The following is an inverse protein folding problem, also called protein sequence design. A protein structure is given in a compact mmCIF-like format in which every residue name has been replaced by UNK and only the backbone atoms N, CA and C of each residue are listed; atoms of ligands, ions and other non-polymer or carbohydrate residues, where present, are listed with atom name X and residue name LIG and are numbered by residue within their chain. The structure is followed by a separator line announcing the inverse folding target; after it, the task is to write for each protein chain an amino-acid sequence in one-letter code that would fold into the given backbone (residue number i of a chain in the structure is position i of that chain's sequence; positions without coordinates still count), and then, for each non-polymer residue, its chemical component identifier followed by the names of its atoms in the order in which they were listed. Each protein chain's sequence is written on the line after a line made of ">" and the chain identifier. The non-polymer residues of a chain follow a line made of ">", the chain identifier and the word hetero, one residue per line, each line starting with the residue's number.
data_IF_413543850933
#
_entry.id   IF_413543850933
#
_cell.length_a   1.000
_cell.length_b   1.000
_cell.length_c   1.000
_cell.angle_alpha   90.00
_cell.angle_beta   90.00
_cell.angle_gamma   90.00
#
_symmetry.space_group_name_H-M   'P 1'
#
loop_
_entity.id
_entity.type
_entity.pdbx_description
1 polymer ?
#
# COMPACT_ATOMS: atom_id res chain seq x y z
N UNK A 1 -19.96 -17.61 3.34
CA UNK A 1 -19.72 -19.00 4.22
C UNK A 1 -19.40 -19.55 5.61
N UNK A 2 -18.02 -18.23 6.15
CA UNK A 2 -17.90 -17.62 7.93
C UNK A 2 -19.43 -17.59 8.54
N UNK A 3 -19.73 -16.93 8.05
CA UNK A 3 -21.00 -15.90 8.39
C UNK A 3 -22.76 -16.84 8.74
N UNK A 4 -22.40 -18.13 7.94
CA UNK A 4 -23.54 -19.15 8.55
C UNK A 4 -23.36 -19.84 9.70
N UNK A 5 -22.10 -19.84 9.63
CA UNK A 5 -21.23 -21.21 10.85
C UNK A 5 -21.27 -20.33 12.14
N UNK A 6 -21.38 -19.21 12.63
CA UNK A 6 -21.45 -18.11 13.46
C UNK A 6 -22.89 -18.03 14.42
N UNK A 7 -24.15 -17.76 13.05
CA UNK A 7 -25.53 -17.68 13.10
C UNK A 7 -26.17 -18.93 14.05
N UNK A 8 -25.77 -19.83 13.88
CA UNK A 8 -25.80 -21.12 14.49
C UNK A 8 -25.65 -21.61 15.67
N UNK A 9 -24.75 -20.84 16.09
CA UNK A 9 -23.94 -21.32 17.41
C UNK A 9 -24.85 -20.44 18.42
N UNK A 10 -25.07 -19.44 18.69
CA UNK A 10 -26.07 -18.64 19.61
C UNK A 10 -26.55 -17.59 19.02
N UNK A 11 -27.87 -17.54 19.27
CA UNK A 11 -28.91 -17.05 18.19
C UNK A 11 -29.25 -15.72 18.99
N UNK A 12 -28.22 -15.13 20.15
CA UNK A 12 -28.42 -14.05 20.60
C UNK A 12 -27.35 -12.92 20.65
N UNK A 13 -26.09 -13.16 19.27
CA UNK A 13 -25.17 -12.90 19.25
C UNK A 13 -25.53 -11.52 18.18
N UNK A 14 -25.45 -10.76 18.54
CA UNK A 14 -25.42 -9.43 17.72
C UNK A 14 -24.24 -9.30 17.39
N UNK A 15 -23.99 -9.93 16.58
CA UNK A 15 -23.05 -9.09 15.62
C UNK A 15 -22.48 -7.47 15.21
N UNK A 16 -21.94 -6.79 15.83
CA UNK A 16 -21.69 -5.01 15.23
C UNK A 16 -21.36 -5.20 14.03
N UNK A 17 -22.30 -4.13 13.56
CA UNK A 17 -21.95 -3.40 11.94
C UNK A 17 -20.35 -3.90 11.55
N UNK A 18 -20.05 -4.26 10.44
CA UNK A 18 -18.54 -4.45 10.27
C UNK A 18 -18.25 -2.84 10.34
N UNK A 19 -17.33 -2.64 10.86
CA UNK A 19 -16.23 -1.39 11.66
C UNK A 19 -15.82 -1.45 10.21
N UNK A 20 -16.50 -0.57 8.99
CA UNK A 20 -16.32 -0.53 7.59
C UNK A 20 -14.89 0.39 7.69
N UNK A 21 -14.29 0.64 8.32
CA UNK A 21 -12.82 1.08 8.05
C UNK A 21 -12.21 -0.18 7.92
N UNK A 22 -11.85 -1.02 6.50
CA UNK A 22 -10.55 -1.48 6.61
C UNK A 22 -9.43 -0.20 6.84
N UNK A 23 -8.73 -1.29 6.88
CA UNK A 23 -7.28 -0.22 7.26
C UNK A 23 -7.12 0.52 5.72
N UNK A 24 -7.52 1.75 5.45
CA UNK A 24 -8.40 2.49 4.62
C UNK A 24 -7.15 2.09 3.45
N UNK A 25 -7.22 1.85 2.21
CA UNK A 25 -6.32 1.85 1.10
C UNK A 25 -6.96 3.47 0.24
N UNK A 26 -5.79 3.56 -0.17
CA UNK A 26 -6.10 4.99 -1.00
C UNK A 26 -5.82 4.52 -2.35
N UNK A 27 -6.98 4.71 -3.46
CA UNK A 27 -6.61 4.36 -4.72
C UNK A 27 -6.55 5.48 -5.41
N UNK A 28 -5.51 5.10 -6.29
CA UNK A 28 -4.56 6.59 -7.00
C UNK A 28 -5.49 7.07 -7.69
N UNK A 29 -5.78 8.34 -8.21
CA UNK A 29 -6.78 8.95 -9.25
C UNK A 29 -5.74 9.51 -10.41
N UNK A 30 -6.03 10.01 -11.47
CA UNK A 30 -5.28 10.51 -12.59
C UNK A 30 -4.57 11.73 -11.85
N UNK A 31 -3.08 11.71 -12.46
CA UNK A 31 -1.68 11.85 -11.91
C UNK A 31 -1.59 11.73 -10.64
N UNK A 32 -1.69 11.10 -9.85
CA UNK A 32 -1.56 11.01 -8.61
C UNK A 32 -0.38 10.94 -8.04
N UNK A 33 0.16 11.51 -6.98
CA UNK A 33 1.46 11.83 -6.41
C UNK A 33 1.55 11.54 -5.32
N UNK A 34 2.65 10.89 -4.27
CA UNK A 34 2.58 11.01 -3.02
C UNK A 34 4.19 11.18 -2.72
N UNK A 35 4.70 12.15 -1.87
CA UNK A 35 5.77 12.28 -1.47
C UNK A 35 6.44 12.14 0.00
N UNK A 36 7.39 11.97 0.37
CA UNK A 36 7.32 12.29 2.37
C UNK A 36 9.11 12.08 2.10
N UNK A 37 9.21 12.72 3.54
CA UNK A 37 10.55 11.83 3.77
C UNK A 37 10.83 11.13 4.40
N UNK A 38 12.02 9.85 4.62
CA UNK A 38 12.31 9.07 5.68
C UNK A 38 13.59 8.90 6.25
N UNK A 39 13.69 8.08 7.43
CA UNK A 39 15.36 7.76 7.41
C UNK A 39 14.80 6.09 7.96
N UNK A 40 15.28 5.33 6.95
CA UNK A 40 15.89 4.32 7.07
C UNK A 40 16.58 3.38 5.81
N UNK A 41 16.83 2.15 5.82
CA UNK A 41 18.07 1.44 5.11
C UNK A 41 17.00 1.14 3.75
N UNK A 42 15.75 0.87 4.00
CA UNK A 42 14.71 0.67 3.02
C UNK A 42 13.35 0.80 3.63
N UNK A 43 12.35 1.31 2.20
CA UNK A 43 11.47 1.36 2.07
C UNK A 43 10.29 0.94 1.34
N UNK A 44 9.29 0.08 1.71
CA UNK A 44 8.32 -0.83 0.88
C UNK A 44 6.46 -0.16 1.13
N UNK A 45 6.33 -0.31 -0.16
CA UNK A 45 5.03 -0.57 -0.27
C UNK A 45 3.92 -1.46 -0.36
N UNK A 46 2.67 -2.03 0.30
CA UNK A 46 1.64 -2.73 -0.47
C UNK A 46 1.05 -2.10 -1.09
N UNK A 47 0.79 -2.55 -2.65
CA UNK A 47 -0.16 -2.40 -3.62
C UNK A 47 -0.62 -3.35 -4.42
N UNK A 48 -1.93 -2.86 -4.87
CA UNK A 48 -2.51 -3.82 -5.61
C UNK A 48 -3.26 -2.79 -6.75
N UNK A 49 -4.14 -4.04 -7.61
CA UNK A 49 -4.64 -3.16 -8.89
C UNK A 49 -3.50 -3.53 -10.00
N UNK A 50 -4.05 -2.81 -11.18
CA UNK A 50 -3.23 -3.36 -12.37
C UNK A 50 -2.89 -1.69 -13.08
N UNK A 51 -0.81 -1.20 -13.07
CA UNK A 51 -0.59 -0.30 -13.53
C UNK A 51 0.76 -0.14 -13.31
N UNK A 52 1.58 1.03 -13.82
CA UNK A 52 2.66 1.43 -12.81
C UNK A 52 2.87 2.12 -11.96
N UNK A 53 4.39 1.74 -11.28
CA UNK A 53 4.97 3.27 -10.23
C UNK A 53 5.79 3.66 -10.17
N UNK A 54 5.83 5.06 -10.46
CA UNK A 54 7.62 5.44 -10.97
C UNK A 54 7.82 5.87 -9.37
N UNK A 55 9.35 5.09 -9.20
CA UNK A 55 9.73 5.74 -8.21
C UNK A 55 11.10 6.66 -8.02
N UNK A 56 10.75 7.67 -7.50
CA UNK A 56 11.63 8.82 -7.53
C UNK A 56 12.70 9.26 -6.33
N UNK A 57 13.74 8.87 -5.81
CA UNK A 57 14.67 8.96 -4.97
C UNK A 57 15.58 10.22 -4.94
N UNK A 58 15.08 11.61 -4.26
CA UNK A 58 15.94 12.86 -3.96
C UNK A 58 16.23 13.46 -5.18
N UNK A 59 14.82 13.38 -5.63
CA UNK A 59 14.43 13.68 -7.57
C UNK A 59 14.92 13.32 -8.61
N UNK A 60 15.70 11.89 -8.72
CA UNK A 60 15.72 11.41 -9.52
C UNK A 60 14.60 9.96 -9.82
N UNK A 61 14.80 9.21 -10.52
CA UNK A 61 14.10 8.48 -10.95
C UNK A 61 14.79 7.08 -11.00
N UNK A 62 14.47 6.35 -9.98
CA UNK A 62 15.23 4.84 -9.43
C UNK A 62 15.10 3.80 -10.03
N UNK A 63 13.50 3.19 -10.38
CA UNK A 63 12.91 2.64 -11.24
C UNK A 63 11.66 2.87 -11.48
N UNK A 64 10.66 1.69 -11.97
CA UNK A 64 9.74 1.63 -12.60
C UNK A 64 9.04 0.05 -12.05
N UNK A 65 7.59 -0.10 -11.44
CA UNK A 65 7.50 -1.24 -11.03
C UNK A 65 6.38 -1.55 -11.36
N UNK A 66 6.04 -2.58 -12.31
CA UNK A 66 4.87 -2.86 -13.00
C UNK A 66 4.47 -4.34 -11.60
N UNK A 67 2.88 -3.51 -11.44
CA UNK A 67 1.85 -3.83 -10.36
C UNK A 67 0.64 -4.52 -10.86
N UNK A 68 0.86 -5.66 -10.93
CA UNK A 68 -0.68 -6.74 -11.18
C UNK A 68 -1.39 -7.37 -10.15
N UNK A 69 -2.74 -7.44 -9.86
CA UNK A 69 -3.34 -8.83 -8.71
C UNK A 69 -3.94 -7.90 -7.70
N UNK A 70 -3.58 -8.93 -7.11
CA UNK A 70 -3.92 -8.88 -5.42
C UNK A 70 -2.86 -8.54 -4.61
N UNK A 71 -3.14 -7.57 -3.36
CA UNK A 71 -2.12 -6.94 -2.79
C UNK A 71 -0.92 -8.06 -2.44
N UNK A 72 0.03 -7.13 -2.63
CA UNK A 72 1.13 -7.52 -2.02
C UNK A 72 2.36 -6.88 -2.16
N UNK A 73 3.55 -6.57 -1.32
CA UNK A 73 5.02 -5.83 -1.36
C UNK A 73 5.41 -5.47 -2.15
N UNK A 74 6.08 -4.05 -2.03
CA UNK A 74 6.74 -3.90 -3.20
C UNK A 74 7.79 -3.56 -2.70
N UNK A 75 9.43 -3.35 -2.89
CA UNK A 75 10.46 -2.52 -2.72
C UNK A 75 10.73 -1.45 -3.60
N UNK A 76 10.99 -0.57 -2.92
CA UNK A 76 10.99 0.93 -3.42
C UNK A 76 11.89 1.44 -3.08
N UNK A 77 12.53 1.35 -2.32
CA UNK A 77 14.56 1.78 -1.90
C UNK A 77 14.82 0.47 -1.19
N UNK A 78 16.30 0.39 -1.62
CA UNK A 78 17.10 -0.59 -0.88
C UNK A 78 18.51 -0.60 -0.56
N UNK A 79 18.82 0.48 0.55
CA UNK A 79 20.33 1.14 0.50
C UNK A 79 20.85 0.17 1.05
N UNK A 80 22.15 0.45 1.13
CA UNK A 80 23.06 -0.13 1.80
C UNK A 80 23.28 -0.05 3.72
N UNK A 81 22.83 1.20 3.87
CA UNK A 81 22.98 2.08 5.44
C UNK A 81 21.70 2.58 5.41
N UNK A 82 21.31 2.76 6.96
CA UNK A 82 20.18 3.98 6.90
C UNK A 82 20.73 5.25 6.48
N UNK A 83 19.85 6.00 5.89
CA UNK A 83 19.84 7.28 5.33
C UNK A 83 18.33 7.93 5.44
N UNK A 84 18.59 9.28 5.37
CA UNK A 84 17.42 10.26 5.17
C UNK A 84 17.37 10.62 3.78
N UNK A 85 16.33 10.13 3.30
CA UNK A 85 16.05 10.79 1.97
C UNK A 85 14.59 11.23 1.37
N UNK A 86 14.48 11.84 0.25
CA UNK A 86 12.95 11.83 0.06
C UNK A 86 12.47 11.37 -1.19
N UNK A 87 11.07 10.30 -1.07
CA UNK A 87 10.66 9.47 -1.74
C UNK A 87 9.54 10.48 -2.45
N UNK A 88 9.21 10.23 -3.60
CA UNK A 88 8.06 10.36 -4.45
C UNK A 88 7.52 9.17 -5.37
N UNK A 89 6.42 8.57 -5.29
CA UNK A 89 5.35 8.08 -6.38
C UNK A 89 4.62 8.56 -6.75
N UNK A 90 4.83 8.23 -8.18
CA UNK A 90 3.63 8.68 -9.19
C UNK A 90 3.01 6.86 -9.68
N UNK A 91 1.71 7.00 -9.05
CA UNK A 91 0.98 5.98 -9.34
C UNK A 91 0.05 6.02 -10.55
N UNK A 92 0.09 4.94 -11.59
CA UNK A 92 -1.26 5.11 -12.57
C UNK A 92 -2.73 4.90 -11.69
N UNK A 93 -3.65 5.46 -12.59
CA UNK A 93 -4.48 5.80 -11.76
C UNK A 93 -5.22 4.11 -12.03
N UNK A 94 -6.11 4.08 -10.16
CA UNK A 94 -6.67 2.37 -10.20
C UNK A 94 -5.94 1.79 -9.13
N UNK A 95 -4.38 2.05 -9.35
CA UNK A 95 -3.61 1.25 -8.14
C UNK A 95 -4.20 1.64 -6.79
N UNK A 96 -4.10 0.60 -6.03
CA UNK A 96 -4.44 0.83 -4.64
C UNK A 96 -2.89 0.96 -3.60
N UNK A 97 -3.14 1.55 -2.64
CA UNK A 97 -1.67 1.81 -1.74
C UNK A 97 -2.53 1.63 -0.27
N UNK A 98 -1.52 0.47 0.20
CA UNK A 98 -2.61 0.05 1.44
C UNK A 98 -1.34 0.79 3.18
N UNK A 99 -0.17 0.45 3.06
CA UNK A 99 0.67 0.27 3.88
C UNK A 99 2.25 0.19 3.53
N UNK A 100 2.90 1.52 4.06
CA UNK A 100 4.24 1.64 3.71
C UNK A 100 4.77 0.77 5.29
N UNK A 101 5.95 0.22 4.91
CA UNK A 101 6.95 -0.64 5.78
C UNK A 101 8.42 -0.12 5.97
N UNK A 102 9.31 0.00 6.89
CA UNK A 102 10.72 0.32 6.49
C UNK A 102 11.38 -0.26 7.67
N UNK A 103 12.40 -0.71 7.08
CA UNK A 103 13.52 -1.27 7.89
C UNK A 103 15.09 -1.10 7.66
#
# INVERSE_FOLDING_TARGET
>A
MIRELLRQADPTVVLPEPTGRAMGDVTAGPDARLAFSYRAKNANLVLAGTGKVTVIVDGRTTKTIDVSGSPTLYRLTDDKDPRTARLELRLDKGLEAYAFTFG
#
